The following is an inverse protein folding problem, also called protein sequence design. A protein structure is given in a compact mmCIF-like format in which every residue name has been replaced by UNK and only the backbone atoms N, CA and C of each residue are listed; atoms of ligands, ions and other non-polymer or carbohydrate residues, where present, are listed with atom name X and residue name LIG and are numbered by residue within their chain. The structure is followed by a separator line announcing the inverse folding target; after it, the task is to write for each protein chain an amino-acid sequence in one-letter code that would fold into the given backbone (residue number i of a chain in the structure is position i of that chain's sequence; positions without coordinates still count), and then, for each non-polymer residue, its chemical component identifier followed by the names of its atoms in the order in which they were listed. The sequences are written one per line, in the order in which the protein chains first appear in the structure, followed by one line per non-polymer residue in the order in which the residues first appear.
data_IF_963356172846
#
_entry.id   IF_963356172846
#
_cell.length_a   1.000
_cell.length_b   1.000
_cell.length_c   1.000
_cell.angle_alpha   90.00
_cell.angle_beta   90.00
_cell.angle_gamma   90.00
#
_symmetry.space_group_name_H-M   'P 1'
#
loop_
_entity.id
_entity.type
_entity.pdbx_description
1 polymer ?
#
# COMPACT_ATOMS: atom_id res chain seq x y z
N UNK A 1 -7.82 -38.97 3.25
CA UNK A 1 -7.94 -38.10 2.20
C UNK A 1 -7.33 -36.63 2.19
N UNK A 2 -7.24 -36.26 0.98
CA UNK A 2 -6.16 -35.59 0.79
C UNK A 2 -6.31 -34.19 1.46
N UNK A 3 -5.43 -33.07 2.35
CA UNK A 3 -5.39 -32.23 2.70
C UNK A 3 -5.77 -31.14 1.80
N UNK A 4 -7.21 -30.44 2.05
CA UNK A 4 -7.66 -28.99 0.54
C UNK A 4 -6.94 -27.94 1.53
N UNK A 5 -6.65 -27.57 -0.02
CA UNK A 5 -5.47 -26.32 -0.01
C UNK A 5 -6.00 -25.59 1.22
N UNK A 6 -5.21 -24.68 1.83
CA UNK A 6 -5.34 -23.59 2.60
C UNK A 6 -6.07 -22.43 2.36
N UNK A 7 -7.26 -21.88 2.22
CA UNK A 7 -7.62 -20.39 1.84
C UNK A 7 -8.04 -19.72 2.64
N UNK A 8 -8.05 -18.56 2.11
CA UNK A 8 -8.88 -17.31 3.13
C UNK A 8 -9.63 -18.16 3.16
N UNK A 9 -10.77 -17.27 4.14
CA UNK A 9 -11.79 -16.39 4.90
C UNK A 9 -12.33 -15.30 4.33
N UNK A 10 -11.29 -14.68 3.15
CA UNK A 10 -12.29 -13.23 3.60
C UNK A 10 -12.96 -12.69 2.20
N UNK A 11 -13.58 -13.43 1.41
CA UNK A 11 -14.43 -13.62 0.60
C UNK A 11 -14.44 -15.15 -0.11
N UNK A 12 -15.80 -15.40 -0.63
CA UNK A 12 -15.77 -16.71 -1.39
C UNK A 12 -15.43 -16.48 -3.28
N UNK A 13 -14.62 -17.47 -3.62
CA UNK A 13 -14.15 -17.48 -4.89
C UNK A 13 -15.67 -17.38 -6.11
N UNK A 14 -15.14 -16.25 -6.68
CA UNK A 14 -16.40 -15.79 -7.76
C UNK A 14 -15.80 -15.78 -9.08
N UNK A 15 -16.16 -16.68 -10.23
CA UNK A 15 -15.75 -17.00 -11.68
C UNK A 15 -15.86 -15.88 -12.58
N UNK A 16 -15.59 -15.45 -13.48
CA UNK A 16 -15.54 -14.26 -14.18
C UNK A 16 -17.47 -14.18 -14.70
N UNK A 17 -17.56 -14.96 -15.19
CA UNK A 17 -19.05 -15.19 -15.66
C UNK A 17 -19.90 -15.10 -14.88
N UNK A 18 -19.72 -15.74 -13.70
CA UNK A 18 -20.87 -15.34 -12.63
C UNK A 18 -20.47 -14.09 -11.81
N UNK A 19 -19.76 -12.91 -11.81
CA UNK A 19 -19.77 -11.68 -11.44
C UNK A 19 -21.13 -10.85 -12.08
N UNK A 20 -21.81 -10.37 -10.72
CA UNK A 20 -22.32 -9.42 -11.22
C UNK A 20 -22.36 -8.05 -11.65
N UNK A 21 -22.96 -7.71 -12.83
CA UNK A 21 -22.84 -6.33 -13.29
C UNK A 21 -23.44 -5.12 -12.22
N UNK A 22 -22.17 -4.24 -12.25
CA UNK A 22 -22.59 -3.14 -11.04
C UNK A 22 -21.96 -1.77 -11.88
N UNK A 23 -22.60 -0.60 -11.54
CA UNK A 23 -22.57 0.02 -11.38
C UNK A 23 -22.60 1.07 -10.50
N UNK A 24 -21.40 2.06 -10.81
CA UNK A 24 -21.16 3.33 -8.98
C UNK A 24 -22.44 4.06 -9.63
N UNK A 25 -22.30 4.86 -8.37
CA UNK A 25 -23.20 5.75 -8.06
C UNK A 25 -23.12 7.09 -9.83
N UNK A 26 -24.84 7.40 -10.09
CA UNK A 26 -24.81 7.99 -11.68
C UNK A 26 -24.44 6.72 -12.76
N UNK A 27 -24.41 5.87 -12.57
CA UNK A 27 -24.39 4.81 -13.78
C UNK A 27 -23.10 4.79 -14.32
N UNK A 28 -21.60 5.08 -13.38
CA UNK A 28 -20.50 5.15 -13.82
C UNK A 28 -19.63 3.53 -13.65
N UNK A 29 -19.17 3.36 -14.70
CA UNK A 29 -18.69 1.92 -14.76
C UNK A 29 -17.18 1.73 -14.20
N UNK A 30 -16.59 2.75 -13.88
CA UNK A 30 -15.24 2.52 -12.71
C UNK A 30 -15.28 3.52 -11.89
N UNK A 31 -14.54 3.20 -10.90
CA UNK A 31 -14.10 4.01 -9.61
C UNK A 31 -12.49 4.37 -9.78
N UNK A 32 -12.16 5.22 -9.77
CA UNK A 32 -10.89 6.07 -9.69
C UNK A 32 -10.57 6.50 -8.44
N UNK A 33 -9.78 6.29 -7.06
CA UNK A 33 -9.08 6.44 -5.99
C UNK A 33 -7.77 6.73 -5.97
N UNK A 34 -7.33 8.01 -6.10
CA UNK A 34 -6.05 8.26 -5.60
C UNK A 34 -5.67 8.35 -3.95
N UNK A 35 -4.63 7.40 -3.76
CA UNK A 35 -4.30 7.45 -2.14
C UNK A 35 -2.86 7.67 -2.41
N UNK A 36 -2.39 8.28 -0.70
CA UNK A 36 -0.78 8.61 -0.49
C UNK A 36 -0.82 7.96 0.62
N UNK A 37 0.37 6.98 0.83
CA UNK A 37 0.57 7.32 1.94
C UNK A 37 1.21 8.38 3.03
N UNK A 38 0.97 8.33 4.59
CA UNK A 38 2.00 9.34 5.17
C UNK A 38 2.12 8.74 6.53
N UNK A 39 3.88 8.70 6.21
CA UNK A 39 4.99 7.74 7.37
C UNK A 39 5.33 8.34 7.84
N UNK A 40 5.56 8.41 9.31
CA UNK A 40 6.37 9.06 9.71
C UNK A 40 7.68 8.26 10.97
N UNK A 41 8.36 8.64 10.25
CA UNK A 41 9.54 7.23 11.14
C UNK A 41 10.50 8.13 12.25
N UNK A 42 11.26 7.20 13.31
CA UNK A 42 11.91 7.79 13.64
C UNK A 42 13.45 7.37 13.44
N UNK A 43 14.24 8.80 14.16
CA UNK A 43 15.56 8.70 13.75
C UNK A 43 16.82 7.91 14.62
N UNK A 44 17.07 6.56 13.60
CA UNK A 44 18.02 5.73 14.36
C UNK A 44 17.26 4.90 15.23
N UNK A 45 16.23 4.56 14.82
CA UNK A 45 15.01 3.43 15.68
C UNK A 45 14.45 2.67 14.62
N UNK A 46 14.20 1.37 14.92
CA UNK A 46 13.85 0.27 14.17
C UNK A 46 14.16 0.09 12.91
N UNK A 47 13.52 -0.78 11.78
CA UNK A 47 14.40 -1.27 10.43
C UNK A 47 14.21 0.04 9.51
N UNK A 48 15.17 0.02 8.94
CA UNK A 48 16.03 0.47 7.67
C UNK A 48 15.49 0.33 6.26
N UNK A 49 14.67 1.31 5.51
CA UNK A 49 14.11 0.89 4.40
C UNK A 49 15.71 0.56 3.63
N UNK A 50 15.75 -0.28 2.90
CA UNK A 50 17.09 -0.80 1.68
C UNK A 50 16.42 -1.44 0.81
N UNK A 51 16.73 -1.14 -0.77
CA UNK A 51 16.05 -1.19 -1.99
C UNK A 51 16.94 -2.87 -1.81
N UNK A 52 18.08 -3.39 -1.53
CA UNK A 52 19.17 -4.11 -1.76
C UNK A 52 18.72 -5.27 -0.76
N UNK A 53 18.73 -4.72 0.53
CA UNK A 53 18.70 -6.06 1.48
C UNK A 53 17.10 -5.69 2.72
N UNK A 54 16.44 -6.65 3.29
CA UNK A 54 16.08 -6.60 4.52
C UNK A 54 16.32 -6.48 5.76
N UNK A 55 15.99 -6.08 6.46
CA UNK A 55 16.38 -5.96 8.15
C UNK A 55 17.67 -5.34 8.68
N UNK A 56 18.22 -4.54 7.54
CA UNK A 56 19.10 -3.39 7.48
C UNK A 56 18.56 -2.18 8.97
N UNK A 57 19.85 -1.71 9.75
CA UNK A 57 19.82 -0.68 10.49
C UNK A 57 18.97 0.43 10.04
N UNK A 58 18.80 1.27 10.58
CA UNK A 58 18.58 2.57 10.33
C UNK A 58 19.51 3.82 10.02
N UNK A 59 19.77 4.34 8.84
CA UNK A 59 20.54 5.13 8.69
C UNK A 59 20.27 6.53 7.99
N UNK A 60 21.48 7.30 8.24
CA UNK A 60 21.17 8.72 8.16
C UNK A 60 20.58 8.51 6.68
N UNK A 61 20.84 8.57 5.92
CA UNK A 61 20.48 8.35 4.15
C UNK A 61 19.26 7.86 3.98
N UNK A 62 18.75 6.35 4.80
CA UNK A 62 17.43 6.04 4.62
C UNK A 62 16.62 6.93 5.94
N UNK A 63 17.20 7.51 6.46
CA UNK A 63 16.27 8.44 7.29
C UNK A 63 15.60 9.81 6.39
N UNK A 64 16.51 10.36 5.53
CA UNK A 64 16.76 11.94 5.22
C UNK A 64 15.66 12.19 3.55
N UNK A 65 15.85 11.21 3.06
CA UNK A 65 14.79 10.90 2.09
C UNK A 65 13.32 10.80 2.15
N UNK A 66 13.16 10.15 3.46
CA UNK A 66 11.73 9.43 3.57
C UNK A 66 11.03 11.35 4.59
N UNK A 67 12.16 11.58 5.51
CA UNK A 67 11.80 13.08 6.17
C UNK A 67 11.75 13.93 5.04
N UNK A 68 12.24 14.25 3.85
CA UNK A 68 11.99 14.60 2.83
C UNK A 68 10.74 14.68 2.12
N UNK A 69 10.00 13.59 1.98
CA UNK A 69 8.20 13.24 1.89
C UNK A 69 7.58 14.13 2.87
N UNK A 70 7.80 14.00 3.89
CA UNK A 70 6.78 14.45 5.09
C UNK A 70 7.35 16.08 5.20
N UNK A 71 8.33 16.75 4.63
CA UNK A 71 8.79 18.24 4.77
C UNK A 71 8.60 18.83 3.32
N UNK A 72 8.69 18.31 2.11
CA UNK A 72 8.63 19.02 1.40
C UNK A 72 7.37 18.39 0.11
N UNK A 73 7.71 16.98 -0.17
CA UNK A 73 6.73 15.94 -0.64
C UNK A 73 5.28 16.17 -0.49
N UNK A 74 5.10 16.01 0.75
CA UNK A 74 3.60 16.21 0.85
C UNK A 74 2.49 17.59 0.59
N UNK A 75 3.33 18.26 0.57
CA UNK A 75 3.27 19.81 0.81
C UNK A 75 3.09 20.21 -0.94
N UNK A 76 3.82 19.45 -2.11
CA UNK A 76 4.04 19.72 -3.57
C UNK A 76 2.58 19.32 -3.66
N UNK A 77 2.00 18.12 -2.91
CA UNK A 77 0.63 17.30 -3.53
C UNK A 77 -0.40 18.23 -3.10
N UNK A 78 -0.44 19.36 -2.31
CA UNK A 78 -1.31 20.54 -1.83
C UNK A 78 -1.53 21.70 -2.95
N UNK A 79 0.18 21.47 -3.67
CA UNK A 79 -0.14 23.04 -4.78
C UNK A 79 -0.49 22.57 -5.97
#
# INVERSE_FOLDING_TARGET
MRPLLPKHNRYDYVPLIERKDYSWPGQKRLAFVITTNIECFAFGAGMGHDPAKTGEPQTHRNYSWRDYGNRIGIWRFFD
#
